data_IF_900040160905
#
_entry.id   IF_900040160905
#
_cell.length_a   1.000
_cell.length_b   1.000
_cell.length_c   1.000
_cell.angle_alpha   90.00
_cell.angle_beta   90.00
_cell.angle_gamma   90.00
#
_symmetry.space_group_name_H-M   'P 1'
#
loop_
_entity.id
_entity.type
_entity.pdbx_description
1 polymer ?
#
# COMPACT_ATOMS: atom_id res chain seq x y z
N UNK A 1 -19.11 -16.01 37.16
CA UNK A 1 -18.48 -14.99 36.16
C UNK A 1 -17.34 -15.80 35.40
N UNK A 2 -16.73 -16.67 36.32
CA UNK A 2 -15.88 -17.71 35.91
C UNK A 2 -16.48 -18.68 34.88
N UNK A 3 -17.92 -18.96 34.98
CA UNK A 3 -18.32 -20.14 33.82
C UNK A 3 -18.89 -19.21 33.03
N UNK A 4 -19.12 -18.21 33.00
CA UNK A 4 -19.96 -17.16 31.70
C UNK A 4 -18.43 -17.01 30.72
N UNK A 5 -17.28 -16.86 31.19
CA UNK A 5 -15.69 -16.36 30.80
C UNK A 5 -15.56 -17.73 29.42
N UNK A 6 -15.81 -19.16 30.61
CA UNK A 6 -15.48 -20.14 29.43
C UNK A 6 -16.19 -20.80 28.64
N UNK A 7 -17.66 -20.00 28.78
CA UNK A 7 -19.16 -20.05 27.60
C UNK A 7 -18.81 -18.97 26.48
N UNK A 8 -18.71 -18.03 27.12
CA UNK A 8 -18.31 -16.82 26.28
C UNK A 8 -16.98 -17.05 25.23
N UNK A 9 -15.71 -17.87 26.00
CA UNK A 9 -14.53 -18.60 24.76
C UNK A 9 -15.11 -19.33 24.26
N UNK A 10 -16.48 -20.52 24.73
CA UNK A 10 -16.87 -21.56 23.59
C UNK A 10 -17.67 -20.96 22.68
N UNK A 11 -17.75 -19.84 22.53
CA UNK A 11 -18.76 -19.48 21.71
C UNK A 11 -17.85 -18.74 20.78
N UNK A 12 -16.73 -18.10 21.06
CA UNK A 12 -16.23 -17.25 19.89
C UNK A 12 -16.40 -15.77 20.42
N UNK A 13 -17.24 -15.33 21.58
CA UNK A 13 -17.49 -14.47 22.05
C UNK A 13 -16.11 -13.68 22.90
N UNK A 14 -14.87 -13.15 22.34
CA UNK A 14 -13.97 -12.88 22.56
C UNK A 14 -14.00 -11.88 23.89
N UNK A 15 -14.70 -10.58 23.06
CA UNK A 15 -14.80 -9.19 24.29
C UNK A 15 -15.39 -9.71 25.11
N UNK A 16 -16.47 -10.59 25.23
CA UNK A 16 -17.43 -10.77 26.67
C UNK A 16 -16.58 -11.65 27.61
N UNK A 17 -15.92 -12.88 26.76
CA UNK A 17 -14.86 -13.87 27.59
C UNK A 17 -13.83 -13.36 28.04
N UNK A 18 -13.12 -12.23 27.43
CA UNK A 18 -12.06 -11.13 27.91
C UNK A 18 -12.75 -10.79 29.72
N UNK A 19 -13.42 -9.68 29.42
CA UNK A 19 -14.30 -9.13 29.97
C UNK A 19 -14.74 -9.76 31.55
N UNK A 20 -15.06 -10.99 31.15
CA UNK A 20 -15.39 -12.04 32.19
C UNK A 20 -14.19 -12.60 32.79
N UNK A 21 -13.34 -13.28 32.20
CA UNK A 21 -12.53 -13.30 33.23
C UNK A 21 -11.67 -11.91 33.99
N UNK A 22 -11.44 -11.26 33.26
CA UNK A 22 -10.62 -9.90 34.17
C UNK A 22 -11.68 -9.29 35.13
N UNK A 23 -13.01 -9.43 35.34
CA UNK A 23 -13.73 -9.17 36.20
C UNK A 23 -13.55 -10.43 37.70
N UNK A 24 -12.90 -11.68 37.29
CA UNK A 24 -13.09 -13.04 37.81
C UNK A 24 -11.62 -12.83 38.95
N UNK A 25 -10.53 -12.41 37.95
CA UNK A 25 -9.40 -12.31 38.35
C UNK A 25 -9.54 -10.97 39.57
N UNK A 26 -9.78 -9.54 38.84
CA UNK A 26 -10.47 -8.31 40.25
C UNK A 26 -10.63 -8.76 41.19
N UNK A 27 -12.17 -9.54 41.17
CA UNK A 27 -12.88 -9.57 42.37
C UNK A 27 -11.99 -10.78 43.49
N UNK A 28 -11.24 -11.66 42.68
CA UNK A 28 -10.69 -12.81 43.18
C UNK A 28 -9.07 -12.05 44.30
N UNK A 29 -9.05 -10.47 43.56
CA UNK A 29 -7.93 -10.05 44.57
C UNK A 29 -8.74 -9.13 45.21
N UNK A 30 -9.22 -8.52 45.04
CA UNK A 30 -10.13 -7.40 46.22
C UNK A 30 -11.04 -8.88 47.30
N UNK A 31 -11.00 -9.58 46.99
CA UNK A 31 -11.79 -10.55 48.12
C UNK A 31 -10.36 -11.03 49.38
N UNK A 32 -9.27 -10.74 48.94
CA UNK A 32 -8.15 -11.35 49.08
C UNK A 32 -7.92 -13.07 49.28
N UNK A 33 -8.61 -13.71 48.58
CA UNK A 33 -8.85 -14.76 47.95
C UNK A 33 -7.85 -15.57 46.79
N UNK A 34 -6.24 -15.61 47.59
CA UNK A 34 -5.35 -16.11 46.57
C UNK A 34 -5.38 -16.69 45.76
N UNK A 35 -6.05 -17.57 46.49
CA UNK A 35 -6.20 -19.01 45.59
C UNK A 35 -7.27 -18.73 44.26
N UNK A 36 -8.28 -18.07 44.36
CA UNK A 36 -8.88 -17.56 43.58
C UNK A 36 -8.84 -16.79 42.12
N UNK A 37 -7.99 -15.86 42.91
CA UNK A 37 -7.10 -14.85 42.04
C UNK A 37 -6.02 -15.63 40.89
N UNK A 38 -5.20 -16.14 41.77
CA UNK A 38 -4.11 -16.70 40.81
C UNK A 38 -4.88 -18.13 39.98
N UNK A 39 -5.87 -18.84 40.30
CA UNK A 39 -7.09 -19.53 39.17
C UNK A 39 -7.08 -18.53 38.08
N UNK A 40 -7.59 -17.83 38.31
CA UNK A 40 -8.49 -16.77 37.09
C UNK A 40 -7.50 -16.01 36.40
N UNK A 41 -6.28 -15.59 37.06
CA UNK A 41 -5.44 -15.32 36.56
C UNK A 41 -5.00 -16.19 35.07
N UNK A 42 -4.64 -17.65 35.97
CA UNK A 42 -4.08 -18.77 35.11
C UNK A 42 -5.39 -19.04 33.52
N UNK A 43 -6.73 -18.96 34.12
CA UNK A 43 -7.53 -19.16 33.05
C UNK A 43 -7.83 -17.78 31.85
N UNK A 44 -7.38 -16.72 32.05
CA UNK A 44 -7.44 -15.58 31.63
C UNK A 44 -6.18 -15.88 30.51
N UNK A 45 -4.86 -16.54 31.08
CA UNK A 45 -3.58 -16.29 29.99
C UNK A 45 -4.00 -17.04 29.35
N UNK A 46 -5.00 -18.00 29.47
CA UNK A 46 -5.08 -19.44 28.39
C UNK A 46 -6.03 -18.63 27.41
N UNK A 47 -7.29 -17.69 27.75
CA UNK A 47 -8.16 -17.20 26.79
C UNK A 47 -7.09 -16.06 25.90
N UNK A 48 -6.18 -15.40 26.24
CA UNK A 48 -5.03 -14.84 25.69
C UNK A 48 -4.37 -15.75 24.65
N UNK A 49 -4.18 -16.83 25.09
CA UNK A 49 -3.42 -17.86 24.63
C UNK A 49 -4.24 -18.34 22.93
N UNK A 50 -5.24 -18.49 23.55
CA UNK A 50 -5.93 -19.39 22.91
C UNK A 50 -6.21 -18.02 21.15
N UNK A 51 -6.81 -16.98 21.40
CA UNK A 51 -6.60 -15.86 21.05
C UNK A 51 -5.44 -15.63 19.90
N UNK A 52 -3.82 -15.83 20.10
CA UNK A 52 -2.76 -15.74 19.78
C UNK A 52 -2.58 -14.96 18.96
N UNK A 53 -2.75 -13.26 19.06
CA UNK A 53 -2.26 -12.49 18.92
C UNK A 53 -1.60 -11.67 19.09
N UNK A 54 0.00 -11.30 18.84
CA UNK A 54 1.30 -11.02 19.40
C UNK A 54 0.53 -10.32 21.02
N UNK A 55 0.06 -9.06 20.88
CA UNK A 55 -0.01 -8.58 22.38
C UNK A 55 -0.87 -9.61 23.33
N UNK A 56 -1.41 -10.37 22.76
CA UNK A 56 -2.19 -11.45 23.80
C UNK A 56 -1.43 -12.67 23.92
N UNK A 57 -0.30 -12.93 23.42
CA UNK A 57 0.54 -13.98 23.86
C UNK A 57 1.85 -12.83 25.19
N UNK A 58 1.97 -11.73 25.07
CA UNK A 58 2.81 -11.23 25.73
C UNK A 58 1.81 -11.14 27.37
N UNK A 59 0.13 -10.91 26.84
CA UNK A 59 -0.85 -10.77 27.96
C UNK A 59 -0.48 -11.79 28.91
N UNK A 60 -0.84 -12.92 27.89
CA UNK A 60 -0.70 -14.26 28.48
C UNK A 60 0.39 -14.45 29.36
N UNK A 61 1.30 -13.94 28.77
CA UNK A 61 2.53 -14.42 29.97
C UNK A 61 2.88 -13.52 30.93
N UNK A 62 2.81 -12.40 31.06
CA UNK A 62 2.46 -11.49 32.13
C UNK A 62 1.48 -11.80 33.59
N UNK A 63 0.09 -12.26 32.87
CA UNK A 63 -1.00 -13.52 33.91
C UNK A 63 -0.34 -14.51 34.29
N UNK A 64 0.82 -15.31 33.72
CA UNK A 64 0.99 -16.67 34.12
C UNK A 64 2.26 -16.15 34.98
N UNK A 65 3.26 -15.50 34.95
CA UNK A 65 3.95 -15.02 35.52
C UNK A 65 3.18 -14.87 37.49
N UNK A 66 2.68 -14.16 37.09
CA UNK A 66 1.44 -13.11 38.39
C UNK A 66 1.13 -14.51 38.71
N UNK A 67 0.33 -15.38 38.75
CA UNK A 67 -0.58 -16.73 38.43
C UNK A 67 0.75 -17.77 39.67
N UNK A 68 1.93 -18.14 38.54
CA UNK A 68 2.65 -18.89 39.06
C UNK A 68 3.42 -18.19 40.76
N UNK A 69 3.63 -16.59 40.68
CA UNK A 69 3.93 -16.32 42.01
C UNK A 69 3.40 -16.40 43.13
N UNK A 70 1.86 -16.63 42.93
CA UNK A 70 0.80 -16.48 43.79
C UNK A 70 0.95 -18.08 44.21
N UNK A 71 1.05 -19.18 43.03
CA UNK A 71 1.07 -20.12 43.80
C UNK A 71 2.40 -20.63 44.16
N UNK A 72 3.59 -20.28 43.85
CA UNK A 72 4.93 -20.38 44.64
C UNK A 72 4.60 -19.70 46.11
N UNK A 73 4.21 -18.39 46.39
CA UNK A 73 3.92 -18.17 47.81
C UNK A 73 3.20 -18.87 49.20
N UNK A 74 2.12 -19.16 48.03
CA UNK A 74 0.83 -19.94 48.81
C UNK A 74 1.59 -21.19 49.08
N UNK A 75 2.38 -21.82 48.35
CA UNK A 75 3.18 -23.50 48.87
C UNK A 75 2.81 -24.59 48.33
N UNK A 76 2.38 -24.22 46.99
CA UNK A 76 1.10 -25.54 45.81
C UNK A 76 2.06 -25.23 44.98
N UNK A 77 3.11 -26.40 45.06
CA UNK A 77 4.19 -26.67 44.05
C UNK A 77 3.76 -27.04 42.51
N UNK A 78 2.25 -27.76 42.88
CA UNK A 78 1.60 -28.49 41.91
C UNK A 78 1.10 -27.43 40.66
N UNK A 79 0.46 -26.31 41.22
CA UNK A 79 -0.33 -25.32 40.30
C UNK A 79 0.97 -24.16 39.65
N UNK A 80 2.26 -24.13 40.64
CA UNK A 80 2.99 -23.59 40.25
C UNK A 80 3.71 -23.59 39.49
N UNK A 81 4.24 -25.42 39.04
CA UNK A 81 4.63 -26.05 37.99
C UNK A 81 3.70 -26.32 37.05
N UNK A 82 2.24 -26.06 37.29
CA UNK A 82 1.33 -25.89 35.81
C UNK A 82 1.25 -24.72 35.39
N UNK A 83 1.59 -23.17 35.99
CA UNK A 83 1.90 -22.56 35.65
C UNK A 83 3.11 -22.24 34.81
N UNK A 84 3.81 -22.42 35.09
CA UNK A 84 5.18 -22.51 34.34
C UNK A 84 5.26 -23.27 33.14
N UNK A 85 4.77 -24.67 33.07
CA UNK A 85 4.46 -25.40 31.86
C UNK A 85 3.69 -24.08 30.69
N UNK A 86 2.52 -24.18 31.41
CA UNK A 86 1.98 -22.94 30.69
C UNK A 86 2.49 -21.66 30.07
N UNK A 87 3.20 -20.96 31.02
CA UNK A 87 4.43 -20.12 30.34
C UNK A 87 5.38 -20.19 29.25
N UNK A 88 6.12 -21.80 29.46
CA UNK A 88 6.40 -22.20 28.20
C UNK A 88 6.16 -22.56 26.99
N UNK A 89 4.74 -23.11 27.24
CA UNK A 89 4.16 -23.15 25.59
C UNK A 89 3.65 -22.07 25.13
N UNK A 90 3.33 -20.51 26.29
CA UNK A 90 3.03 -19.57 25.59
C UNK A 90 3.97 -18.87 25.02
N UNK A 91 5.61 -18.95 25.45
CA UNK A 91 6.87 -18.45 24.97
C UNK A 91 7.06 -19.36 23.76
N UNK A 92 6.97 -20.71 23.34
CA UNK A 92 6.95 -21.37 22.25
C UNK A 92 6.42 -20.63 20.77
N UNK A 93 4.91 -20.61 21.79
CA UNK A 93 3.86 -19.74 20.30
C UNK A 93 4.41 -18.44 20.09
N UNK A 94 4.89 -17.46 21.08
CA UNK A 94 5.19 -16.49 20.77
C UNK A 94 6.47 -16.18 20.12
N UNK A 95 7.82 -17.24 19.90
CA UNK A 95 8.74 -17.40 19.18
C UNK A 95 8.36 -18.16 17.79
N UNK A 96 7.47 -19.05 17.72
CA UNK A 96 6.89 -19.50 16.71
C UNK A 96 6.17 -18.32 15.49
N UNK A 97 4.97 -17.21 16.27
CA UNK A 97 4.68 -16.78 15.58
C UNK A 97 5.69 -15.16 15.24
N UNK A 98 6.43 -14.91 15.90
CA UNK A 98 7.79 -14.05 15.60
C UNK A 98 8.46 -14.59 14.18
N UNK A 99 8.44 -15.30 14.58
CA UNK A 99 9.37 -16.35 13.00
C UNK A 99 9.05 -16.58 11.81
N UNK A 100 7.54 -16.66 11.94
CA UNK A 100 6.53 -16.88 10.69
C UNK A 100 6.25 -15.42 10.21
N UNK A 101 5.93 -14.43 11.28
CA UNK A 101 6.00 -12.71 10.68
C UNK A 101 7.34 -12.54 10.21
N UNK A 102 8.94 -12.97 10.48
CA UNK A 102 10.06 -12.63 10.10
C UNK A 102 9.94 -13.23 8.95
N UNK A 103 9.56 -14.51 8.40
CA UNK A 103 9.72 -14.95 6.98
C UNK A 103 8.64 -14.62 6.20
N UNK A 104 7.56 -14.33 6.39
CA UNK A 104 6.60 -13.51 5.72
C UNK A 104 6.82 -11.99 5.23
N UNK A 105 7.44 -11.19 6.07
CA UNK A 105 8.19 -10.05 5.79
C UNK A 105 9.69 -10.41 4.78
N UNK A 106 10.59 -11.13 5.11
CA UNK A 106 11.40 -11.48 3.96
C UNK A 106 11.02 -12.00 2.64
N UNK A 107 9.55 -12.90 2.53
CA UNK A 107 9.12 -13.16 1.29
C UNK A 107 9.08 -11.93 0.52
N UNK A 108 7.90 -11.29 1.21
CA UNK A 108 7.20 -9.51 0.66
C UNK A 108 8.47 -8.67 0.16
N UNK A 109 9.54 -8.73 0.92
CA UNK A 109 10.76 -7.55 0.70
C UNK A 109 11.47 -8.28 -0.13
N UNK A 110 12.19 -9.47 -1.07
CA UNK A 110 12.23 -10.34 -2.09
C UNK A 110 11.25 -10.32 -3.26
N UNK A 111 9.82 -10.37 -2.97
CA UNK A 111 9.06 -9.88 -4.20
C UNK A 111 9.17 -8.48 -4.89
N UNK A 112 9.05 -7.42 -3.80
CA UNK A 112 9.47 -6.24 -3.91
C UNK A 112 10.61 -5.70 -4.59
N UNK A 113 11.71 -6.44 -4.44
CA UNK A 113 13.01 -6.77 -5.09
C UNK A 113 13.07 -6.72 -6.40
N UNK A 114 12.13 -7.61 -6.93
CA UNK A 114 11.67 -8.64 -7.84
C UNK A 114 10.96 -7.50 -8.65
N UNK A 115 10.15 -6.85 -8.36
CA UNK A 115 9.18 -5.82 -8.35
C UNK A 115 10.17 -4.43 -9.17
N UNK A 116 10.89 -4.41 -8.05
CA UNK A 116 11.24 -3.09 -8.70
C UNK A 116 12.37 -3.31 -10.09
N UNK A 117 13.05 -4.58 -10.01
CA UNK A 117 13.55 -4.54 -10.93
C UNK A 117 12.79 -4.58 -12.53
N UNK A 118 11.29 -4.59 -12.58
CA UNK A 118 10.78 -4.55 -13.76
C UNK A 118 10.38 -3.58 -13.73
N UNK A 119 10.70 -2.16 -13.16
CA UNK A 119 10.76 -1.01 -13.54
C UNK A 119 11.64 -0.74 -14.71
N UNK A 120 11.70 0.94 -15.65
CA UNK A 120 12.70 0.93 -15.85
C UNK A 120 14.35 1.25 -15.38
N UNK A 121 15.27 1.01 -15.33
CA UNK A 121 16.19 1.57 -14.90
C UNK A 121 16.76 2.56 -15.32
N UNK A 122 16.90 3.36 -16.19
CA UNK A 122 17.08 4.25 -16.97
C UNK A 122 16.18 5.66 -17.52
N UNK A 123 16.15 6.33 -17.37
CA UNK A 123 15.24 7.31 -17.88
C UNK A 123 15.90 7.69 -19.64
N UNK A 124 14.26 7.40 -20.30
CA UNK A 124 14.97 7.61 -22.18
C UNK A 124 15.26 9.12 -22.53
N UNK A 125 16.89 8.59 -23.16
CA UNK A 125 17.21 10.36 -23.86
C UNK A 125 16.39 10.44 -25.15
N UNK A 126 15.96 11.55 -25.49
CA UNK A 126 14.82 12.26 -26.49
C UNK A 126 15.88 13.62 -26.69
N UNK A 127 16.59 13.44 -27.69
CA UNK A 127 16.99 15.06 -27.87
C UNK A 127 15.64 15.79 -27.95
N UNK A 128 15.89 17.16 -27.08
CA UNK A 128 15.20 18.12 -26.99
C UNK A 128 14.28 17.92 -25.63
N UNK A 129 13.83 16.73 -25.24
CA UNK A 129 12.82 16.52 -23.95
C UNK A 129 14.17 16.16 -23.06
N UNK A 130 13.56 16.36 -21.73
CA UNK A 130 13.80 16.37 -20.52
C UNK A 130 13.08 15.56 -19.49
N UNK A 131 13.21 14.39 -18.95
CA UNK A 131 12.10 12.97 -18.27
C UNK A 131 12.74 12.43 -17.22
N UNK A 132 12.12 12.71 -16.44
CA UNK A 132 12.24 11.63 -14.99
C UNK A 132 11.12 10.82 -14.38
N UNK A 133 11.24 10.03 -14.07
CA UNK A 133 10.36 9.46 -12.93
C UNK A 133 10.93 8.80 -12.26
N UNK A 134 10.03 8.60 -10.78
CA UNK A 134 10.42 8.36 -9.16
C UNK A 134 9.48 6.94 -9.15
N UNK A 135 9.38 5.99 -8.33
CA UNK A 135 8.39 5.56 -7.37
C UNK A 135 9.20 5.47 -6.31
N UNK A 136 8.65 6.39 -4.52
CA UNK A 136 8.87 5.53 -3.64
C UNK A 136 7.81 4.57 -3.08
N UNK A 137 8.07 3.60 -2.88
CA UNK A 137 7.05 2.62 -1.94
C UNK A 137 6.52 2.79 -0.38
N UNK A 138 5.60 2.54 0.12
CA UNK A 138 4.94 2.77 0.91
C UNK A 138 5.55 1.61 1.70
N UNK A 139 5.05 0.39 1.09
CA UNK A 139 5.73 -0.58 1.89
C UNK A 139 6.59 -1.50 1.06
N UNK A 140 6.88 -2.90 1.23
CA UNK A 140 7.58 -4.12 0.89
C UNK A 140 7.54 -4.08 -0.88
N UNK A 141 6.46 -3.70 -1.33
CA UNK A 141 5.74 -3.91 -2.24
C UNK A 141 5.12 -3.09 -2.72
N UNK A 142 4.76 -2.41 -4.08
CA UNK A 142 4.12 -0.98 -4.78
C UNK A 142 3.15 -1.43 -5.70
N UNK A 143 1.10 -1.08 -6.00
CA UNK A 143 0.55 -1.21 -6.40
C UNK A 143 0.54 -0.17 -8.03
N UNK A 144 1.50 0.93 -7.67
CA UNK A 144 1.88 1.81 -8.22
C UNK A 144 3.22 1.47 -9.45
N UNK A 145 2.99 1.91 -10.53
CA UNK A 145 4.19 1.82 -11.60
C UNK A 145 4.38 2.70 -12.34
N UNK A 146 5.69 3.24 -13.06
CA UNK A 146 5.90 3.78 -14.65
C UNK A 146 6.48 3.01 -15.49
N UNK A 147 6.31 3.55 -16.59
CA UNK A 147 6.98 2.49 -17.99
C UNK A 147 7.29 3.34 -18.65
N UNK A 148 8.15 3.34 -20.11
CA UNK A 148 9.11 3.80 -20.92
C UNK A 148 9.07 2.80 -21.98
N UNK A 149 8.14 2.65 -23.32
CA UNK A 149 8.43 1.64 -24.10
C UNK A 149 9.08 2.64 -25.61
N UNK A 150 9.71 1.93 -25.78
CA UNK A 150 10.06 2.75 -27.11
C UNK A 150 9.39 2.01 -28.47
N UNK A 151 9.11 2.76 -28.99
CA UNK A 151 7.73 2.73 -30.19
C UNK A 151 8.30 3.03 -31.42
N UNK A 152 7.81 2.52 -32.18
CA UNK A 152 8.48 2.84 -33.67
C UNK A 152 8.44 4.10 -34.30
N UNK A 153 9.51 4.15 -35.10
CA UNK A 153 9.58 5.90 -35.53
C UNK A 153 10.14 7.02 -34.45
N UNK A 154 10.75 6.53 -33.19
CA UNK A 154 11.18 7.29 -32.62
C UNK A 154 10.44 7.76 -31.69
N UNK A 155 9.18 6.94 -31.39
CA UNK A 155 7.93 7.76 -30.47
C UNK A 155 8.42 6.75 -29.33
N UNK A 156 7.83 7.70 -28.18
CA UNK A 156 8.08 7.21 -26.75
C UNK A 156 6.90 6.60 -26.11
N UNK A 157 6.45 5.31 -25.78
CA UNK A 157 5.00 5.66 -24.86
C UNK A 157 5.20 5.46 -23.48
N UNK A 158 4.62 6.37 -22.79
CA UNK A 158 4.48 6.48 -21.12
C UNK A 158 3.61 6.38 -20.19
N UNK A 159 4.11 5.69 -19.01
CA UNK A 159 2.95 5.03 -18.58
C UNK A 159 2.98 5.49 -16.90
N UNK A 160 2.18 5.72 -16.60
CA UNK A 160 2.01 5.62 -14.90
C UNK A 160 0.63 5.44 -15.00
N UNK A 161 0.54 4.32 -13.71
CA UNK A 161 -0.74 3.68 -13.42
C UNK A 161 -0.86 2.88 -11.72
N UNK A 162 -1.88 3.17 -11.30
CA UNK A 162 -1.79 2.57 -9.72
C UNK A 162 -2.87 1.83 -9.83
N UNK A 163 -2.83 0.68 -8.91
CA UNK A 163 -3.48 -0.77 -8.67
C UNK A 163 -4.42 -0.67 -7.51
N UNK A 164 -5.29 -0.54 -7.67
CA UNK A 164 -6.41 -0.70 -6.37
C UNK A 164 -6.17 -1.76 -5.53
N UNK A 165 -5.82 -1.80 -3.93
CA UNK A 165 -5.11 -2.19 -2.99
C UNK A 165 -4.00 -2.14 -2.99
N UNK A 166 -3.25 -3.30 -1.80
CA UNK A 166 -1.72 -2.91 -1.60
C UNK A 166 -1.07 -4.40 -0.96
N UNK A 167 -0.07 -4.38 -1.28
CA UNK A 167 0.50 -5.84 -1.01
C UNK A 167 0.74 -6.41 -2.30
N UNK A 168 1.47 -8.11 -1.36
CA UNK A 168 1.89 -8.70 -2.99
C UNK A 168 0.53 -8.96 -4.40
N UNK A 169 -0.95 -9.23 -3.78
CA UNK A 169 -1.98 -9.29 -4.82
C UNK A 169 -1.72 -7.85 -5.51
N UNK A 170 -1.21 -6.36 -5.15
CA UNK A 170 -1.67 -5.42 -6.04
C UNK A 170 -0.01 -5.21 -7.13
N UNK A 171 0.96 -5.94 -6.28
CA UNK A 171 2.00 -5.92 -7.34
C UNK A 171 2.26 -6.83 -7.82
N UNK A 172 1.61 -8.00 -8.01
CA UNK A 172 1.52 -9.48 -9.14
C UNK A 172 0.19 -8.43 -10.50
N UNK A 173 -0.47 -7.65 -9.90
CA UNK A 173 -1.70 -7.22 -10.54
C UNK A 173 -0.50 -6.08 -11.60
N UNK A 174 -0.18 -5.22 -10.95
CA UNK A 174 0.93 -4.34 -11.79
C UNK A 174 1.91 -4.95 -12.74
N UNK A 175 2.59 -6.13 -12.10
CA UNK A 175 3.48 -6.69 -13.13
C UNK A 175 2.74 -7.13 -14.50
N UNK A 176 1.30 -7.92 -14.44
CA UNK A 176 0.40 -8.56 -14.85
C UNK A 176 0.59 -7.28 -16.31
N UNK A 177 -0.33 -5.52 -15.37
CA UNK A 177 -1.33 -4.95 -16.45
C UNK A 177 0.22 -3.97 -16.97
N UNK A 178 1.37 -4.02 -16.29
CA UNK A 178 2.54 -3.47 -17.20
C UNK A 178 3.21 -4.06 -18.44
N UNK A 179 2.77 -5.52 -18.24
CA UNK A 179 3.14 -6.59 -19.17
C UNK A 179 2.44 -6.75 -20.42
N UNK A 180 0.76 -6.18 -20.01
CA UNK A 180 0.03 -6.23 -21.14
C UNK A 180 -0.34 -5.24 -21.62
N UNK A 181 0.10 -3.85 -21.18
CA UNK A 181 -0.07 -2.40 -21.90
C UNK A 181 1.50 -2.46 -22.76
N UNK A 182 2.52 -3.00 -22.82
CA UNK A 182 3.97 -3.01 -23.17
C UNK A 182 3.76 -3.79 -24.24
N UNK A 183 2.97 -5.14 -24.80
CA UNK A 183 2.62 -5.99 -25.65
C UNK A 183 1.71 -5.07 -26.36
N UNK A 184 0.75 -4.30 -25.93
CA UNK A 184 -0.66 -4.57 -26.32
C UNK A 184 0.24 -2.87 -27.13
N UNK A 185 0.74 -1.66 -26.67
CA UNK A 185 1.86 -0.68 -27.09
C UNK A 185 2.83 -1.28 -28.60
N UNK A 186 3.33 -2.32 -28.44
CA UNK A 186 3.71 -2.48 -29.89
C UNK A 186 2.89 -3.06 -30.83
N UNK A 187 1.85 -3.81 -30.81
CA UNK A 187 0.96 -3.47 -31.71
C UNK A 187 -0.22 -2.56 -32.03
N UNK A 188 -0.29 -1.72 -31.48
CA UNK A 188 -0.82 -0.21 -31.36
C UNK A 188 -0.08 0.84 -31.49
N UNK A 189 0.89 1.32 -32.01
CA UNK A 189 1.89 2.39 -31.45
C UNK A 189 1.60 3.74 -31.41
N UNK A 190 0.12 3.76 -32.11
CA UNK A 190 -0.09 5.27 -32.25
C UNK A 190 -1.57 5.52 -31.75
N UNK A 191 -2.34 4.11 -31.12
CA UNK A 191 -3.43 4.21 -30.62
C UNK A 191 -3.91 4.04 -29.38
N UNK A 192 -3.45 4.91 -27.92
CA UNK A 192 -3.34 4.78 -26.93
C UNK A 192 -4.65 3.87 -26.32
N UNK A 193 -6.33 4.51 -27.01
CA UNK A 193 -7.44 3.97 -26.75
C UNK A 193 -7.22 2.38 -27.06
N UNK A 194 -6.97 1.90 -27.96
CA UNK A 194 -6.60 0.39 -28.33
C UNK A 194 -6.08 -0.43 -27.62
N UNK A 195 -4.84 0.19 -26.77
CA UNK A 195 -4.22 -0.39 -26.08
C UNK A 195 -4.88 -0.56 -24.32
N UNK A 196 -5.56 0.21 -24.03
CA UNK A 196 -5.80 0.71 -23.07
C UNK A 196 -7.46 -0.21 -23.25
N UNK A 197 -8.05 -0.61 -24.56
CA UNK A 197 -8.76 -1.72 -24.81
C UNK A 197 -8.08 -2.97 -24.52
N UNK A 198 -7.34 -3.04 -25.42
CA UNK A 198 -7.09 -4.83 -25.21
C UNK A 198 -6.52 -5.44 -23.95
N UNK A 199 -5.66 -4.31 -23.27
CA UNK A 199 -5.19 -4.29 -22.09
C UNK A 199 -7.30 -4.90 -21.22
N UNK A 200 -7.64 -4.50 -20.87
CA UNK A 200 -8.61 -4.20 -20.03
C UNK A 200 -9.24 -5.64 -20.40
N UNK A 201 -9.88 -5.81 -22.02
CA UNK A 201 -10.33 -7.39 -22.00
C UNK A 201 -9.44 -8.24 -22.14
N UNK A 202 -8.38 -8.11 -21.65
CA UNK A 202 -7.31 -9.59 -21.24
C UNK A 202 -6.97 -9.48 -19.45
N UNK A 203 -7.06 -8.82 -19.36
CA UNK A 203 -7.18 -8.71 -18.05
C UNK A 203 -7.96 -9.32 -17.35
N UNK A 204 -9.47 -8.77 -17.90
CA UNK A 204 -10.76 -9.28 -17.18
C UNK A 204 -10.76 -10.89 -17.93
N UNK A 205 -10.36 -11.43 -18.53
CA UNK A 205 -10.36 -12.70 -18.82
C UNK A 205 -9.47 -13.52 -18.40
N UNK A 206 -8.35 -12.83 -18.01
CA UNK A 206 -7.39 -13.74 -17.22
C UNK A 206 -7.41 -13.87 -15.61
N UNK A 207 -7.43 -12.29 -14.88
CA UNK A 207 -7.27 -11.99 -13.56
C UNK A 207 -9.19 -12.59 -13.56
N UNK A 208 -9.43 -13.31 -12.31
CA UNK A 208 -10.50 -13.26 -12.08
C UNK A 208 -10.59 -12.60 -10.01
N UNK A 209 -10.06 -12.21 -9.84
CA UNK A 209 -9.65 -11.24 -8.41
C UNK A 209 -10.56 -9.46 -8.91
N UNK A 210 -11.36 -9.51 -8.43
CA UNK A 210 -12.21 -8.16 -8.14
C UNK A 210 -11.01 -6.42 -8.03
N UNK A 211 -9.76 -6.90 -8.89
CA UNK A 211 -9.00 -5.43 -8.36
C UNK A 211 -9.35 -4.69 -9.80
N UNK A 212 -8.76 -3.25 -9.88
CA UNK A 212 -8.78 -2.45 -10.72
C UNK A 212 -7.42 -1.83 -10.76
N UNK A 213 -7.33 -1.08 -12.28
CA UNK A 213 -5.81 -0.20 -11.89
C UNK A 213 -6.28 0.38 -12.73
N UNK A 214 -5.83 2.24 -12.72
CA UNK A 214 -6.26 3.25 -12.87
C UNK A 214 -4.43 3.67 -13.84
N UNK A 215 -5.24 3.93 -15.02
CA UNK A 215 -3.95 4.04 -16.10
C UNK A 215 -3.59 5.36 -16.79
N UNK A 216 -2.82 6.29 -16.82
CA UNK A 216 -2.29 7.01 -17.65
C UNK A 216 -1.82 6.44 -18.93
N UNK A 217 -2.24 6.60 -20.11
CA UNK A 217 -1.09 5.86 -21.06
C UNK A 217 -0.65 6.81 -22.15
N UNK A 218 0.40 7.50 -22.64
CA UNK A 218 0.51 8.34 -23.56
C UNK A 218 1.33 8.48 -24.58
N UNK A 219 1.11 8.27 -25.50
CA UNK A 219 2.36 8.70 -27.12
C UNK A 219 2.93 9.92 -27.71
N UNK A 220 4.17 9.81 -27.02
CA UNK A 220 5.11 10.70 -27.74
C UNK A 220 5.67 10.99 -28.83
N UNK A 221 4.92 11.74 -29.66
CA UNK A 221 5.55 11.74 -30.94
C UNK A 221 6.28 12.86 -30.45
N UNK A 222 8.34 13.04 -30.36
CA UNK A 222 9.14 13.92 -30.11
C UNK A 222 9.36 14.56 -31.41
N UNK A 223 8.77 14.45 -32.61
CA UNK A 223 9.48 15.62 -34.43
C UNK A 223 8.06 16.05 -34.38
N UNK A 224 6.83 15.55 -33.91
CA UNK A 224 5.76 16.68 -33.82
C UNK A 224 5.27 17.81 -32.91
N UNK A 225 6.21 16.50 -31.72
CA UNK A 225 5.87 18.30 -30.23
C UNK A 225 4.25 17.15 -29.66
N UNK A 226 4.12 15.95 -30.03
CA UNK A 226 2.57 16.20 -29.61
C UNK A 226 2.38 14.51 -28.75
N UNK A 227 1.67 14.78 -27.49
CA UNK A 227 1.47 13.60 -26.83
C UNK A 227 -0.11 12.91 -27.16
N UNK A 228 -0.32 12.01 -27.71
CA UNK A 228 -1.63 11.47 -27.71
C UNK A 228 -2.30 10.30 -26.82
N UNK A 229 -3.72 10.45 -25.52
CA UNK A 229 -3.23 9.92 -24.60
C UNK A 229 -4.56 9.39 -24.19
N UNK A 230 -4.42 8.61 -23.87
CA UNK A 230 -5.75 7.85 -23.35
C UNK A 230 -5.47 7.64 -21.58
N UNK A 231 -6.45 8.21 -20.74
CA UNK A 231 -6.58 8.18 -19.16
C UNK A 231 -7.84 7.30 -18.48
N UNK A 232 -7.45 5.98 -18.34
CA UNK A 232 -8.08 5.07 -17.93
C UNK A 232 -8.89 5.43 -16.30
N UNK A 233 -9.19 6.38 -15.96
CA UNK A 233 -9.64 6.53 -14.72
C UNK A 233 -8.38 7.08 -13.58
N UNK A 234 -7.45 7.23 -14.18
CA UNK A 234 -5.80 8.17 -13.38
C UNK A 234 -6.50 9.17 -13.37
N UNK A 235 -5.46 9.82 -12.01
CA UNK A 235 -5.24 11.17 -11.86
C UNK A 235 -5.13 12.23 -13.00
N UNK A 236 -5.67 13.06 -13.34
CA UNK A 236 -5.25 14.07 -14.51
C UNK A 236 -4.07 14.58 -14.35
N UNK A 237 -3.08 14.30 -15.28
CA UNK A 237 -1.69 14.94 -15.06
C UNK A 237 -1.97 16.59 -15.45
N UNK A 238 -0.70 17.26 -14.70
CA UNK A 238 -1.18 18.67 -14.96
C UNK A 238 -0.24 19.29 -16.24
N UNK A 239 -0.99 19.67 -17.34
CA UNK A 239 -0.04 20.21 -18.58
C UNK A 239 0.38 21.87 -18.01
N UNK A 240 1.25 22.01 -17.63
CA UNK A 240 1.52 23.44 -17.65
C UNK A 240 2.58 23.97 -18.93
N UNK A 241 2.07 24.95 -19.63
CA UNK A 241 1.99 25.86 -20.48
C UNK A 241 3.18 27.06 -20.81
N UNK A 242 4.13 27.39 -21.55
CA UNK A 242 4.76 28.37 -21.54
C UNK A 242 4.80 29.64 -20.91
N UNK A 243 3.67 29.92 -20.74
CA UNK A 243 2.86 31.37 -20.19
C UNK A 243 2.49 31.16 -18.77
N UNK A 244 2.52 31.79 -17.93
CA UNK A 244 2.67 31.38 -16.66
C UNK A 244 1.02 31.59 -16.30
N UNK A 245 0.52 30.54 -15.59
CA UNK A 245 -0.49 30.61 -15.65
C UNK A 245 -1.89 29.88 -16.38
N UNK A 246 -1.16 29.37 -17.56
CA UNK A 246 -1.56 28.08 -18.38
C UNK A 246 -1.80 26.95 -17.77
N UNK A 247 -2.56 26.50 -17.13
CA UNK A 247 -2.65 25.00 -16.50
C UNK A 247 -3.97 24.92 -17.08
N UNK A 248 -3.59 22.83 -17.73
CA UNK A 248 -4.17 22.32 -18.41
C UNK A 248 -4.62 21.14 -17.68
N UNK A 249 -5.64 19.90 -16.92
CA UNK A 249 -5.49 19.23 -16.69
C UNK A 249 -6.35 17.98 -18.00
N UNK A 250 -5.08 17.09 -17.89
CA UNK A 250 -5.33 15.96 -19.26
C UNK A 250 -6.19 15.28 -18.23
N UNK A 251 -7.36 15.74 -18.52
CA UNK A 251 -9.03 14.74 -18.20
C UNK A 251 -8.87 13.18 -18.66
N UNK A 252 -9.86 12.74 -17.70
CA UNK A 252 -9.94 11.35 -17.98
C UNK A 252 -10.79 11.36 -19.24
N UNK A 253 -10.62 9.78 -19.74
CA UNK A 253 -10.99 9.70 -21.39
C UNK A 253 -11.84 7.74 -21.18
N UNK A 254 -11.72 7.44 -19.71
CA UNK A 254 -12.81 6.32 -19.71
C UNK A 254 -12.56 5.68 -18.35
N UNK A 255 -13.55 4.58 -17.68
CA UNK A 255 -13.00 4.14 -16.09
C UNK A 255 -11.85 3.24 -16.35
N UNK A 256 -11.57 3.18 -15.52
CA UNK A 256 -10.07 2.31 -14.74
C UNK A 256 -10.39 0.71 -15.37
N UNK A 257 -9.28 0.22 -15.87
CA UNK A 257 -9.17 -1.04 -16.35
C UNK A 257 -9.50 -2.60 -15.02
N UNK A 258 -10.62 -3.12 -15.79
CA UNK A 258 -10.26 -4.34 -14.60
C UNK A 258 -11.93 -4.44 -13.93
N UNK A 259 -12.41 -3.30 -14.81
CA UNK A 259 -14.14 -3.05 -13.90
C UNK A 259 -15.05 -3.23 -14.92
N UNK A 260 -14.65 -3.47 -16.04
CA UNK A 260 -16.38 -4.03 -16.50
C UNK A 260 -15.57 -3.65 -18.11
N UNK A 261 -16.24 -5.83 -18.71
CA UNK A 261 -15.94 -5.63 -20.15
C UNK A 261 -17.32 -4.64 -21.44
N UNK A 262 -16.50 -4.59 -22.89
CA UNK A 262 -16.93 -3.75 -23.50
C UNK A 262 -16.47 -2.25 -23.23
N UNK A 263 -16.15 -1.53 -22.29
CA UNK A 263 -15.77 -0.52 -22.29
C UNK A 263 -14.71 0.03 -23.57
N UNK A 264 -14.90 1.33 -23.41
CA UNK A 264 -14.57 2.04 -24.53
C UNK A 264 -13.83 2.87 -23.59
N UNK A 265 -12.45 3.71 -24.25
CA UNK A 265 -11.63 4.85 -24.15
C UNK A 265 -11.49 5.88 -25.37
N UNK A 266 -11.63 7.17 -24.84
CA UNK A 266 -10.98 7.96 -25.80
C UNK A 266 -9.87 8.34 -25.77
N UNK A 267 -9.61 8.86 -26.68
CA UNK A 267 -8.13 9.27 -26.91
C UNK A 267 -7.86 11.08 -27.40
N UNK A 268 -7.02 11.59 -26.93
CA UNK A 268 -6.48 12.82 -26.95
C UNK A 268 -5.56 13.04 -27.27
N UNK A 269 -5.23 14.42 -27.73
CA UNK A 269 -3.69 15.17 -28.55
C UNK A 269 -3.49 15.99 -27.52
N UNK A 270 -1.97 15.79 -27.13
CA UNK A 270 -1.73 17.56 -26.43
C UNK A 270 -0.90 18.02 -27.82
N UNK A 271 -0.88 19.03 -28.03
CA UNK A 271 0.49 19.77 -28.52
C UNK A 271 1.29 20.00 -27.06
N UNK A 272 2.57 19.90 -27.38
CA UNK A 272 4.00 20.19 -26.53
C UNK A 272 4.87 21.42 -27.29
N UNK A 273 5.05 22.34 -27.00
CA UNK A 273 6.43 23.40 -27.02
C UNK A 273 7.19 23.41 -25.95
N UNK A 274 8.64 23.65 -26.94
CA UNK A 274 9.71 24.51 -25.57
C UNK A 274 9.45 24.79 -24.54
N UNK A 275 9.47 24.29 -23.26
CA UNK A 275 9.01 25.05 -22.30
C UNK A 275 8.07 24.75 -21.62
N UNK A 276 7.31 23.73 -22.11
CA UNK A 276 5.96 23.38 -21.33
C UNK A 276 6.43 22.13 -20.33
N UNK A 277 5.71 22.19 -19.84
CA UNK A 277 5.76 20.90 -18.30
C UNK A 277 4.65 19.75 -18.11
N UNK A 278 4.85 18.53 -18.20
CA UNK A 278 4.02 17.62 -17.99
C UNK A 278 4.10 17.25 -16.78
N UNK A 279 3.69 16.86 -15.87
CA UNK A 279 3.79 16.75 -14.27
C UNK A 279 2.61 15.53 -13.88
N UNK A 280 2.94 14.26 -14.24
CA UNK A 280 1.85 12.74 -13.86
C UNK A 280 2.27 12.15 -12.60
N UNK A 281 1.10 11.77 -11.80
CA UNK A 281 1.31 11.93 -10.59
C UNK A 281 0.44 10.57 -10.19
N UNK A 282 0.50 9.92 -9.32
CA UNK A 282 -0.31 8.99 -8.68
C UNK A 282 -1.52 9.51 -7.38
N UNK A 283 -2.10 8.91 -6.24
CA UNK A 283 -3.18 9.76 -5.58
C UNK A 283 -2.11 9.56 -4.28
N UNK A 284 -1.11 9.01 -4.22
CA UNK A 284 -0.11 8.86 -3.21
C UNK A 284 0.07 10.41 -2.43
N UNK A 285 0.46 10.94 -3.75
CA UNK A 285 0.70 12.38 -3.59
C UNK A 285 -0.17 13.65 -3.28
N UNK A 286 -1.46 13.61 -3.75
CA UNK A 286 -2.47 14.54 -2.81
C UNK A 286 -3.23 14.33 -1.47
N UNK A 287 -3.00 12.68 -0.99
CA UNK A 287 -3.80 12.04 -0.48
C UNK A 287 -2.40 11.87 0.60
N UNK A 288 -1.05 12.18 0.96
CA UNK A 288 -0.30 12.46 1.71
C UNK A 288 -0.91 13.24 3.00
N UNK A 289 -0.45 12.64 4.01
CA UNK A 289 -1.02 13.39 5.37
C UNK A 289 0.21 13.24 6.01
N UNK A 290 0.00 14.54 7.16
CA UNK A 290 1.10 15.31 8.07
C UNK A 290 0.77 14.14 9.68
N UNK A 291 1.20 14.34 10.56
CA UNK A 291 1.01 14.60 11.73
C UNK A 291 -0.22 14.50 12.09
N UNK A 292 -0.35 15.64 12.25
CA UNK A 292 -1.99 16.20 12.23
C UNK A 292 -3.24 15.79 11.43
N UNK A 293 -3.16 14.57 10.43
CA UNK A 293 -3.89 13.95 9.68
C UNK A 293 -4.90 14.77 8.78
N UNK A 294 -4.07 16.14 8.11
CA UNK A 294 -4.03 17.08 7.20
C UNK A 294 -3.85 16.09 6.23
N UNK A 295 -4.47 16.75 4.99
CA UNK A 295 -4.46 16.25 3.49
C UNK A 295 -2.78 17.18 2.90
N UNK A 296 -2.29 16.65 2.34
CA UNK A 296 -1.37 17.00 1.27
C UNK A 296 -2.28 18.44 -0.16
N UNK A 297 -3.01 17.24 -0.55
CA UNK A 297 -4.03 18.10 -1.22
C UNK A 297 -3.58 18.56 -2.38
N UNK A 298 -4.56 18.26 -3.68
CA UNK A 298 -4.16 18.76 -4.87
C UNK A 298 -3.67 20.36 -5.57
N UNK A 299 -4.58 21.54 -4.68
CA UNK A 299 -4.00 22.45 -4.50
C UNK A 299 -2.33 22.88 -4.32
N UNK A 300 -2.03 22.33 -3.50
CA UNK A 300 -0.81 22.82 -2.96
C UNK A 300 0.75 21.86 -3.99
N UNK A 301 0.24 20.63 -4.48
CA UNK A 301 0.73 19.96 -5.66
C UNK A 301 0.82 21.09 -6.78
N UNK A 302 -0.12 21.16 -7.12
CA UNK A 302 -0.10 21.98 -8.48
C UNK A 302 0.84 23.66 -8.23
N UNK A 303 0.48 24.21 -7.12
CA UNK A 303 1.49 25.43 -6.60
C UNK A 303 2.73 25.08 -7.00
N UNK A 304 3.23 23.43 -6.49
CA UNK A 304 4.84 23.71 -6.85
C UNK A 304 5.15 23.41 -7.74
N UNK A 305 4.08 22.81 -8.57
CA UNK A 305 4.42 22.31 -10.62
C UNK A 305 4.59 23.67 -10.70
N UNK A 306 3.84 24.84 -10.28
CA UNK A 306 3.65 25.94 -10.89
C UNK A 306 4.95 26.81 -10.81
N UNK A 307 5.37 26.96 -9.39
CA UNK A 307 6.81 27.24 -8.95
C UNK A 307 7.83 26.73 -9.95
N UNK A 308 7.97 25.32 -10.21
CA UNK A 308 8.56 24.98 -10.60
C UNK A 308 9.02 24.87 -11.85
N UNK A 309 7.79 25.62 -12.94
CA UNK A 309 7.86 25.79 -14.27
C UNK A 309 8.80 26.09 -14.98
N UNK A 310 9.54 26.25 -16.37
CA UNK A 310 10.75 25.96 -16.90
C UNK A 310 11.91 26.12 -16.07
N UNK A 311 11.84 24.96 -15.41
CA UNK A 311 12.69 24.26 -14.26
C UNK A 311 13.45 22.90 -15.33
N UNK A 312 14.43 22.02 -14.99
CA UNK A 312 14.43 21.32 -15.67
C UNK A 312 13.38 19.82 -15.14
N UNK A 313 13.18 18.55 -15.58
CA UNK A 313 12.48 18.24 -14.83
C UNK A 313 12.83 17.07 -13.65
N UNK A 314 14.16 17.37 -13.23
CA UNK A 314 14.87 17.01 -11.94
C UNK A 314 14.99 18.13 -10.91
N UNK A 315 14.64 19.13 -11.47
CA UNK A 315 14.18 20.64 -10.21
C UNK A 315 12.83 20.23 -10.09
N UNK A 316 11.91 20.09 -11.13
CA UNK A 316 10.74 20.07 -10.66
C UNK A 316 10.30 18.82 -9.61
N UNK A 317 10.77 17.37 -10.15
CA UNK A 317 10.67 16.00 -9.07
C UNK A 317 11.46 16.52 -7.97
N UNK A 318 12.52 16.99 -7.57
CA UNK A 318 13.38 17.39 -6.29
C UNK A 318 12.22 18.43 -5.53
N UNK A 319 12.05 19.41 -6.45
CA UNK A 319 10.80 20.22 -5.59
C UNK A 319 9.69 19.72 -4.87
N UNK A 320 8.55 18.78 -5.69
CA UNK A 320 7.71 17.76 -5.33
C UNK A 320 7.87 17.18 -4.52
N UNK A 321 8.84 16.56 -4.37
CA UNK A 321 9.46 15.32 -3.43
C UNK A 321 10.01 16.24 -1.74
N UNK A 322 10.81 17.00 -2.17
CA UNK A 322 11.05 17.72 -0.85
C UNK A 322 9.80 18.76 -0.14
N UNK A 323 9.09 19.28 -0.89
CA UNK A 323 7.98 19.82 -0.56
C UNK A 323 6.78 18.74 0.27
N UNK A 324 6.81 17.31 -0.42
CA UNK A 324 5.85 16.40 0.07
C UNK A 324 6.65 15.86 1.50
N UNK A 325 8.18 15.47 1.43
CA UNK A 325 8.87 14.96 2.83
C UNK A 325 8.86 15.75 3.79
N UNK A 326 8.70 17.00 3.45
CA UNK A 326 8.53 17.85 4.35
C UNK A 326 7.47 18.47 5.07
N UNK A 327 6.23 18.34 4.68
CA UNK A 327 4.78 17.96 4.93
C UNK A 327 4.73 16.32 5.47
N UNK A 328 4.99 15.21 4.90
CA UNK A 328 4.19 14.23 5.69
C UNK A 328 5.72 14.44 7.14
N UNK A 329 6.61 14.85 7.14
CA UNK A 329 7.73 14.97 8.09
C UNK A 329 7.73 13.11 8.35
N UNK A 330 7.69 13.22 9.87
CA UNK A 330 7.79 11.58 10.51
C UNK A 330 6.60 10.81 10.58
N UNK A 331 5.67 11.24 9.55
CA UNK A 331 4.50 10.38 9.85
C UNK A 331 4.62 9.43 8.97
N UNK A 332 3.64 8.26 8.88
CA UNK A 332 3.73 6.80 8.40
C UNK A 332 3.56 7.26 6.97
N UNK A 333 3.97 6.72 6.07
CA UNK A 333 3.27 7.05 4.39
C UNK A 333 2.44 5.58 4.13
N UNK A 334 1.36 6.67 3.79
CA UNK A 334 -0.23 5.76 3.59
C UNK A 334 -0.30 5.21 2.21
N UNK A 335 0.45 5.35 1.31
CA UNK A 335 0.05 5.22 -0.41
C UNK A 335 1.87 5.37 -0.92
N UNK A 336 2.16 4.59 -2.21
CA UNK A 336 3.34 4.77 -3.30
C UNK A 336 2.80 6.29 -3.61
N UNK A 337 4.10 6.64 -3.65
CA UNK A 337 4.87 8.23 -4.62
C UNK A 337 5.21 7.78 -6.01
N UNK A 338 4.06 8.10 -6.99
CA UNK A 338 4.58 8.14 -8.46
C UNK A 338 4.86 9.25 -9.32
#
# INVERSE_FOLDING_TARGET
>A
IWAEAVVAQMEGNWTEAMAAHERSATNGADLGVRWRWAQSLRAWSGAHAARGAPSDLERARALLVEARTLFREMGVPYYAGLAESQLQAVREQSYASALDQQRATKELAMAGKIQAGLLPSDTPHLPGWDILATLEPARETSGDFYDFIALPEGRLGIVVADVADKGAGAALYMALTRTLIRTFAIEYPTLPAQVLRATNERILKDAKETMFVTVFYGVLDPLAGTLTYGNAGHNPPYFLGGEKDDVEELSRTGMALGVLEGTDWAQRTQRMAPGDTLVLYTDGIPDARDAGGNWFGQERLLEVAQEAQGCTAKEVQEALLDEIHGFVGDAPRLDDIT
#
